data_IF_367377673542
#
_entry.id   IF_367377673542
#
_cell.length_a   1.000
_cell.length_b   1.000
_cell.length_c   1.000
_cell.angle_alpha   90.00
_cell.angle_beta   90.00
_cell.angle_gamma   90.00
#
_symmetry.space_group_name_H-M   'P 1'
#
loop_
_entity.id
_entity.type
_entity.pdbx_description
1 polymer ?
#
# COMPACT_ATOMS: atom_id res chain seq x y z
N UNK A 1 -3.42 -4.13 -22.44
CA UNK A 1 -3.92 -3.55 -21.19
C UNK A 1 -4.25 -2.00 -21.82
N UNK A 2 -5.46 -1.41 -21.65
CA UNK A 2 -6.10 -0.19 -22.41
C UNK A 2 -5.96 0.83 -20.86
N UNK A 3 -5.24 1.20 -21.25
CA UNK A 3 -5.15 2.36 -20.48
C UNK A 3 -6.45 3.71 -19.79
N UNK A 4 -6.97 3.19 -18.87
CA UNK A 4 -8.06 4.19 -18.29
C UNK A 4 -7.65 5.44 -17.55
N UNK A 5 -7.76 6.71 -18.06
CA UNK A 5 -7.76 8.08 -17.38
C UNK A 5 -8.61 7.79 -16.14
N UNK A 6 -9.56 7.90 -16.67
CA UNK A 6 -10.44 8.60 -15.46
C UNK A 6 -10.27 7.31 -14.47
N UNK A 7 -10.28 6.09 -14.39
CA UNK A 7 -9.89 5.35 -13.26
C UNK A 7 -8.21 5.73 -12.37
N UNK A 8 -7.62 5.98 -13.18
CA UNK A 8 -6.28 6.40 -12.65
C UNK A 8 -6.83 7.86 -12.08
N UNK A 9 -7.35 8.62 -12.32
CA UNK A 9 -7.62 10.19 -11.70
C UNK A 9 -8.63 9.75 -10.20
N UNK A 10 -9.61 9.03 -10.83
CA UNK A 10 -10.41 8.75 -9.62
C UNK A 10 -9.62 7.69 -8.17
N UNK A 11 -8.62 6.64 -8.78
CA UNK A 11 -8.09 6.47 -7.25
C UNK A 11 -6.71 7.33 -6.83
N UNK A 12 -6.06 7.98 -7.83
CA UNK A 12 -5.46 8.81 -7.25
C UNK A 12 -6.37 10.05 -6.22
N UNK A 13 -6.93 10.59 -6.71
CA UNK A 13 -8.12 11.58 -6.00
C UNK A 13 -8.36 10.64 -4.50
N UNK A 14 -9.48 9.57 -4.47
CA UNK A 14 -9.35 8.80 -3.20
C UNK A 14 -7.86 8.59 -2.38
N UNK A 15 -7.17 8.53 -2.82
CA UNK A 15 -6.08 7.77 -1.92
C UNK A 15 -5.37 9.80 -1.83
N UNK A 16 -5.47 10.52 -2.44
CA UNK A 16 -5.47 11.85 -1.41
C UNK A 16 -6.40 12.18 -0.40
N UNK A 17 -7.50 11.84 -0.86
CA UNK A 17 -8.79 12.24 0.08
C UNK A 17 -8.68 11.46 0.81
N UNK A 18 -8.49 10.47 1.23
CA UNK A 18 -8.26 9.48 2.31
C UNK A 18 -6.79 10.00 3.00
N UNK A 19 -5.94 9.72 2.14
CA UNK A 19 -4.49 10.87 3.03
C UNK A 19 -5.06 11.83 4.04
N UNK A 20 -6.08 13.05 3.38
CA UNK A 20 -6.52 14.05 3.91
C UNK A 20 -6.90 14.28 5.39
N UNK A 21 -8.09 12.99 5.04
CA UNK A 21 -9.13 12.46 5.94
C UNK A 21 -7.94 12.08 7.32
N UNK A 22 -7.78 11.28 7.21
CA UNK A 22 -6.46 10.37 7.92
C UNK A 22 -5.42 11.27 8.86
N UNK A 23 -4.68 12.17 7.89
CA UNK A 23 -4.49 13.51 8.25
C UNK A 23 -4.78 14.09 9.15
N UNK A 24 -6.21 15.11 9.50
CA UNK A 24 -7.37 15.38 10.32
C UNK A 24 -7.84 14.63 11.63
N UNK A 25 -8.01 13.30 11.18
CA UNK A 25 -8.30 12.23 12.33
C UNK A 25 -6.62 12.15 13.29
N UNK A 26 -5.64 11.88 12.59
CA UNK A 26 -4.40 11.95 13.19
C UNK A 26 -4.04 13.09 14.12
N UNK A 27 -4.74 14.09 13.93
CA UNK A 27 -4.20 15.69 14.42
C UNK A 27 -4.83 15.41 15.76
N UNK A 28 -6.46 14.70 15.97
CA UNK A 28 -7.11 14.72 17.01
C UNK A 28 -6.64 13.45 17.37
N UNK A 29 -6.89 12.25 17.26
CA UNK A 29 -6.01 10.88 18.00
C UNK A 29 -4.76 10.09 16.89
N UNK A 30 -4.00 9.94 17.74
CA UNK A 30 -3.00 9.13 17.26
C UNK A 30 -3.17 7.40 16.76
N UNK A 31 -2.90 7.06 15.47
CA UNK A 31 -3.21 5.64 15.12
C UNK A 31 -3.24 4.75 16.46
N UNK A 32 -4.09 3.60 16.82
CA UNK A 32 -4.30 3.07 17.83
C UNK A 32 -3.44 1.62 17.93
N UNK A 33 -2.34 1.55 17.33
CA UNK A 33 -0.92 0.66 17.31
C UNK A 33 0.12 1.35 17.49
N UNK A 34 1.10 0.15 17.86
CA UNK A 34 2.53 0.32 18.84
C UNK A 34 1.94 1.22 20.18
N UNK A 35 2.89 2.05 20.41
CA UNK A 35 3.10 2.82 21.45
C UNK A 35 1.83 3.44 22.33
N UNK A 36 0.86 3.56 20.94
CA UNK A 36 -0.40 4.65 21.55
C UNK A 36 -1.83 3.32 20.86
N UNK A 37 -1.33 1.56 21.16
CA UNK A 37 -2.53 0.78 21.63
C UNK A 37 -2.71 1.21 23.37
N UNK A 38 -4.54 1.82 22.94
CA UNK A 38 -5.05 1.64 24.05
C UNK A 38 -5.18 0.52 25.35
N UNK A 39 -5.49 0.35 26.19
CA UNK A 39 -5.70 -1.01 27.00
C UNK A 39 -6.37 -2.12 25.94
N UNK A 40 -5.91 -2.92 26.71
CA UNK A 40 -6.15 -4.50 25.89
C UNK A 40 -7.94 -4.81 25.61
N UNK A 41 -8.21 -4.57 24.21
CA UNK A 41 -9.72 -4.82 23.85
C UNK A 41 -9.45 -6.51 23.60
N UNK A 42 -10.84 -6.28 23.40
CA UNK A 42 -11.23 -8.05 23.52
C UNK A 42 -10.10 -9.05 22.99
N UNK A 43 -9.79 -10.05 23.33
CA UNK A 43 -8.61 -10.89 22.81
C UNK A 43 -8.83 -11.65 21.33
N UNK A 44 -9.66 -11.89 21.51
CA UNK A 44 -10.16 -12.00 20.18
C UNK A 44 -9.83 -11.39 18.61
N UNK A 45 -9.87 -10.17 19.18
CA UNK A 45 -9.61 -8.82 18.28
C UNK A 45 -8.33 -8.42 17.72
N UNK A 46 -7.66 -9.66 18.09
CA UNK A 46 -6.09 -9.61 18.25
C UNK A 46 -6.07 -10.66 16.79
N UNK A 47 -4.85 -10.10 16.05
CA UNK A 47 -3.84 -10.41 15.18
C UNK A 47 -2.37 -10.51 15.77
N UNK A 48 -1.76 -11.71 15.52
CA UNK A 48 -0.42 -11.58 15.62
C UNK A 48 0.24 -10.52 14.65
N UNK A 49 1.22 -9.29 15.69
CA UNK A 49 1.24 -8.08 14.57
C UNK A 49 2.24 -8.77 13.99
N UNK A 50 2.97 -9.56 13.38
CA UNK A 50 3.91 -10.15 12.46
C UNK A 50 2.88 -10.43 11.20
N UNK A 51 1.90 -11.30 11.45
CA UNK A 51 0.85 -11.35 10.37
C UNK A 51 0.16 -10.56 10.33
N UNK A 52 -0.06 -9.41 10.93
CA UNK A 52 -0.82 -8.34 10.36
C UNK A 52 -0.06 -7.25 9.73
N UNK A 53 0.99 -7.00 9.88
CA UNK A 53 1.94 -6.50 8.97
C UNK A 53 2.33 -7.13 7.54
N UNK A 54 2.94 -8.77 7.89
CA UNK A 54 2.87 -9.06 6.59
C UNK A 54 1.46 -9.11 5.40
N UNK A 55 0.36 -9.95 6.21
CA UNK A 55 -0.73 -9.89 5.17
C UNK A 55 -1.36 -8.36 4.72
N UNK A 56 -0.60 -7.09 5.13
CA UNK A 56 -0.81 -5.94 4.96
C UNK A 56 -0.16 -5.10 4.19
N UNK A 57 0.78 -5.59 4.25
CA UNK A 57 1.70 -4.88 2.67
C UNK A 57 2.46 -5.91 1.54
N UNK A 58 2.03 -7.33 2.16
CA UNK A 58 1.98 -8.08 1.10
C UNK A 58 1.44 -7.65 -0.27
N UNK A 59 -0.07 -7.50 -0.47
CA UNK A 59 -0.56 -6.59 -1.88
C UNK A 59 0.17 -5.51 -2.57
N UNK A 60 1.00 -4.91 -1.81
CA UNK A 60 1.78 -3.80 -2.09
C UNK A 60 3.28 -4.28 -2.91
N UNK A 61 3.71 -5.16 -2.93
CA UNK A 61 4.83 -6.24 -3.19
C UNK A 61 4.08 -7.13 -4.45
N UNK A 62 3.14 -7.93 -3.90
CA UNK A 62 3.24 -8.97 -4.99
C UNK A 62 2.23 -8.28 -6.42
N UNK A 63 1.42 -7.14 -6.31
CA UNK A 63 0.76 -7.49 -7.04
C UNK A 63 1.61 -6.36 -8.61
N UNK A 64 2.69 -5.41 -8.31
CA UNK A 64 3.62 -4.79 -8.99
C UNK A 64 4.65 -5.92 -9.30
N UNK A 65 5.39 -6.63 -8.23
CA UNK A 65 5.81 -7.88 -8.64
C UNK A 65 5.16 -8.59 -10.28
N UNK A 66 4.34 -9.22 -9.88
CA UNK A 66 3.56 -10.10 -11.27
C UNK A 66 2.93 -9.09 -11.95
N UNK A 67 2.93 -7.81 -11.99
CA UNK A 67 2.80 -6.70 -13.18
C UNK A 67 4.27 -6.84 -13.80
N UNK A 68 5.18 -7.07 -13.30
CA UNK A 68 6.98 -7.04 -13.87
C UNK A 68 6.96 -8.16 -14.47
N UNK A 69 6.71 -9.76 -13.87
CA UNK A 69 7.17 -10.90 -14.29
C UNK A 69 6.07 -11.39 -15.32
N UNK A 70 4.73 -11.01 -15.24
CA UNK A 70 3.81 -12.12 -16.26
C UNK A 70 3.05 -11.15 -16.99
N UNK A 71 3.47 -9.65 -17.31
CA UNK A 71 2.20 -8.63 -18.23
C UNK A 71 3.32 -8.03 -18.76
N UNK A 72 4.40 -7.69 -18.94
CA UNK A 72 5.61 -6.57 -19.47
C UNK A 72 4.96 -5.43 -19.85
N UNK A 73 4.16 -4.79 -19.35
CA UNK A 73 3.29 -3.80 -20.47
C UNK A 73 3.80 -2.86 -21.05
N UNK A 74 3.37 -2.35 -21.78
CA UNK A 74 4.23 -1.08 -23.05
C UNK A 74 4.27 0.09 -22.15
N UNK A 75 3.85 0.26 -21.15
CA UNK A 75 4.22 1.03 -19.83
C UNK A 75 5.77 1.19 -19.17
N UNK A 76 5.96 -0.27 -18.60
CA UNK A 76 7.21 -0.17 -18.25
C UNK A 76 8.41 -1.32 -19.23
N UNK A 77 8.29 -0.70 -20.53
CA UNK A 77 9.14 -0.87 -21.61
C UNK A 77 10.35 -0.14 -21.02
N UNK A 78 10.19 1.44 -21.16
CA UNK A 78 11.35 2.28 -20.41
C UNK A 78 12.10 1.62 -19.59
N UNK A 79 13.08 1.89 -19.48
CA UNK A 79 14.23 1.54 -18.99
C UNK A 79 13.50 2.13 -17.43
N UNK A 80 13.10 3.53 -17.17
CA UNK A 80 13.18 4.43 -16.42
C UNK A 80 11.80 3.76 -15.44
N UNK A 81 11.36 3.42 -16.38
CA UNK A 81 9.71 3.17 -15.53
C UNK A 81 9.99 1.82 -14.70
N UNK A 82 10.81 0.73 -15.50
CA UNK A 82 11.12 -0.49 -14.99
C UNK A 82 11.88 -0.49 -13.71
N UNK A 83 12.60 0.62 -13.81
CA UNK A 83 13.63 0.53 -12.75
C UNK A 83 12.99 1.05 -11.43
N UNK A 84 11.94 2.09 -11.46
CA UNK A 84 10.81 2.91 -11.01
C UNK A 84 9.94 1.52 -10.16
N UNK A 85 9.40 0.80 -11.05
CA UNK A 85 8.56 0.06 -10.52
C UNK A 85 9.74 -1.17 -9.33
N UNK A 86 10.87 -1.56 -9.97
CA UNK A 86 11.83 -2.53 -9.39
C UNK A 86 11.93 -2.42 -7.83
N UNK A 87 12.10 -1.01 -7.47
CA UNK A 87 12.79 0.12 -6.30
C UNK A 87 11.81 -0.38 -5.29
N UNK A 88 10.48 0.29 -6.01
CA UNK A 88 9.00 -0.08 -5.39
C UNK A 88 8.62 -1.52 -4.94
N UNK A 89 9.30 -2.63 -5.47
CA UNK A 89 8.86 -3.80 -5.34
C UNK A 89 9.94 -3.97 -4.15
N UNK A 90 11.19 -3.74 -4.55
CA UNK A 90 12.49 -3.86 -3.87
C UNK A 90 12.18 -3.07 -2.04
N UNK A 91 11.42 -2.02 -2.35
CA UNK A 91 11.07 -1.34 -0.94
C UNK A 91 10.18 -2.40 0.30
N UNK A 92 8.83 -2.78 -1.00
CA UNK A 92 7.76 -3.65 -0.25
C UNK A 92 8.29 -4.84 -0.17
N UNK A 93 9.82 -5.58 -0.38
CA UNK A 93 10.16 -6.71 0.01
C UNK A 93 10.65 -7.11 1.01
N UNK A 94 11.44 -6.04 1.54
CA UNK A 94 12.21 -5.40 2.91
C UNK A 94 10.94 -5.52 4.02
N UNK A 95 9.48 -4.37 3.49
CA UNK A 95 8.70 -3.74 4.51
C UNK A 95 8.11 -4.52 5.27
#
# INVERSE_FOLDING_TARGET
MQCSPSLALALSSLLGALGFLLLCLNLRAPARYGKHQEKPGKPWARVPARCAWFLQELPSFLVPALLLALRSPPRLEPLGCRLLCGMFCGHYFHR
#
